data_IF_776514901959
#
_entry.id   IF_776514901959
#
_cell.length_a   1.000
_cell.length_b   1.000
_cell.length_c   1.000
_cell.angle_alpha   90.00
_cell.angle_beta   90.00
_cell.angle_gamma   90.00
#
_symmetry.space_group_name_H-M   'P 1'
#
loop_
_entity.id
_entity.type
_entity.pdbx_description
1 polymer ?
#
# COMPACT_ATOMS: atom_id res chain seq x y z
N UNK A 1 -3.14 66.45 5.52
CA UNK A 1 -2.55 65.25 6.42
C UNK A 1 -3.34 63.96 5.26
N UNK A 2 -2.76 62.78 4.67
CA UNK A 2 -2.57 62.38 3.63
C UNK A 2 -2.94 61.05 4.71
N UNK A 3 -3.81 60.04 4.13
CA UNK A 3 -3.82 58.73 3.71
C UNK A 3 -5.02 58.43 2.59
N UNK A 4 -4.49 58.37 1.51
CA UNK A 4 -5.69 58.19 -0.29
C UNK A 4 -4.78 56.64 -0.08
N UNK A 5 -5.36 55.58 -0.74
CA UNK A 5 -4.84 54.60 -0.77
C UNK A 5 -5.65 53.34 -0.44
N UNK A 6 -6.15 52.04 -1.06
CA UNK A 6 -7.19 51.72 -2.46
C UNK A 6 -8.17 50.94 -1.68
N UNK A 7 -8.64 51.14 -2.71
CA UNK A 7 -10.01 49.89 -3.31
C UNK A 7 -9.01 48.37 -3.90
N UNK A 8 -8.72 47.90 -2.70
CA UNK A 8 -8.47 46.34 -2.95
C UNK A 8 -9.99 45.58 -2.98
N UNK A 9 -10.55 45.23 -3.81
CA UNK A 9 -11.63 44.01 -2.97
C UNK A 9 -11.25 42.29 -3.01
N UNK A 10 -11.45 41.95 -1.91
CA UNK A 10 -10.52 40.93 -1.58
C UNK A 10 -11.07 39.70 -1.82
N UNK A 11 -12.25 40.11 -2.75
CA UNK A 11 -13.14 38.99 -3.77
C UNK A 11 -12.23 37.94 -4.92
N UNK A 12 -11.07 38.57 -5.34
CA UNK A 12 -10.87 37.66 -6.22
C UNK A 12 -9.37 37.34 -6.06
N UNK A 13 -8.95 37.43 -5.12
CA UNK A 13 -7.36 36.38 -4.59
C UNK A 13 -7.60 35.15 -4.26
N UNK A 14 -9.24 35.33 -3.87
CA UNK A 14 -9.11 33.56 -2.89
C UNK A 14 -9.73 32.82 -4.20
N UNK A 15 -10.70 33.43 -4.92
CA UNK A 15 -11.20 32.40 -6.57
C UNK A 15 -10.02 31.42 -7.42
N UNK A 16 -8.83 31.74 -7.50
CA UNK A 16 -7.86 30.84 -8.00
C UNK A 16 -6.88 29.82 -7.37
N UNK A 17 -7.18 29.67 -5.99
CA UNK A 17 -6.33 28.90 -5.25
C UNK A 17 -7.14 27.77 -4.58
N UNK A 18 -8.41 27.92 -4.33
CA UNK A 18 -8.98 26.65 -4.01
C UNK A 18 -9.55 25.73 -4.28
N UNK A 19 -9.83 25.74 -5.77
CA UNK A 19 -10.88 24.32 -5.87
C UNK A 19 -9.93 23.16 -6.66
N UNK A 20 -8.45 23.42 -7.18
CA UNK A 20 -7.72 22.81 -7.50
C UNK A 20 -6.90 22.06 -6.35
N UNK A 21 -6.66 22.56 -4.75
CA UNK A 21 -5.97 21.66 -3.89
C UNK A 21 -7.09 21.02 -3.37
N UNK A 22 -8.12 21.37 -2.90
CA UNK A 22 -9.21 21.14 -2.10
C UNK A 22 -9.88 19.59 -2.73
N UNK A 23 -10.07 19.63 -4.31
CA UNK A 23 -10.51 18.62 -5.05
C UNK A 23 -8.87 17.24 -5.12
N UNK A 24 -8.37 17.60 -5.03
CA UNK A 24 -7.25 16.29 -4.99
C UNK A 24 -7.04 15.98 -3.90
N UNK A 25 -7.36 16.59 -2.47
CA UNK A 25 -7.09 15.94 -1.11
C UNK A 25 -8.47 15.25 -1.03
N UNK A 26 -9.77 15.91 -1.37
CA UNK A 26 -10.89 14.57 -1.71
C UNK A 26 -10.83 13.13 -2.20
N UNK A 27 -10.37 13.49 -3.51
CA UNK A 27 -9.97 12.26 -3.94
C UNK A 27 -8.95 11.48 -3.93
N UNK A 28 -8.03 12.06 -3.00
CA UNK A 28 -7.24 11.33 -2.37
C UNK A 28 -7.68 10.16 -0.94
N UNK A 29 -8.36 10.76 -0.38
CA UNK A 29 -8.92 10.05 0.54
C UNK A 29 -9.49 9.21 0.61
N UNK A 30 -10.49 9.26 -0.61
CA UNK A 30 -12.12 8.33 -1.29
C UNK A 30 -11.39 6.73 -2.02
N UNK A 31 -10.14 7.73 -2.63
CA UNK A 31 -9.29 6.53 -3.22
C UNK A 31 -8.22 5.53 -1.91
N UNK A 32 -8.06 6.19 -1.24
CA UNK A 32 -7.05 5.25 0.15
C UNK A 32 -7.77 4.38 0.87
N UNK A 33 -9.61 5.17 0.86
CA UNK A 33 -10.38 4.48 1.89
C UNK A 33 -11.22 3.17 1.63
N UNK A 34 -10.97 3.02 -0.24
CA UNK A 34 -11.60 1.81 -0.99
C UNK A 34 -10.52 1.09 -1.25
N UNK A 35 -9.16 1.23 -0.78
CA UNK A 35 -8.01 0.28 -0.66
C UNK A 35 -7.77 -0.57 0.58
N UNK A 36 -8.58 0.20 1.60
CA UNK A 36 -8.58 0.09 3.33
C UNK A 36 -9.40 -0.68 3.23
N UNK A 37 -10.36 -0.60 2.44
CA UNK A 37 -11.62 -1.74 2.28
C UNK A 37 -11.17 -3.10 1.92
N UNK A 38 -10.81 -2.76 0.40
CA UNK A 38 -10.68 -4.02 -0.08
C UNK A 38 -9.56 -4.67 0.42
N UNK A 39 -8.78 -4.09 1.53
CA UNK A 39 -7.38 -4.90 1.83
C UNK A 39 -7.22 -4.89 3.40
N UNK A 40 -6.79 -5.85 3.65
CA UNK A 40 -6.62 -6.29 5.23
C UNK A 40 -5.47 -6.60 5.81
N UNK A 41 -4.90 -6.32 7.00
CA UNK A 41 -3.35 -6.44 7.82
C UNK A 41 -3.99 -6.69 9.39
N UNK A 42 -3.64 -8.06 9.23
CA UNK A 42 -3.66 -8.28 10.92
C UNK A 42 -2.79 -9.24 11.25
N UNK A 43 -2.25 -9.47 12.55
CA UNK A 43 -0.82 -10.22 12.89
C UNK A 43 -1.49 -11.84 13.21
N UNK A 44 -2.99 -11.90 12.81
CA UNK A 44 -3.40 -12.99 12.81
C UNK A 44 -3.49 -13.94 11.44
N UNK A 45 -3.33 -13.05 10.66
CA UNK A 45 -3.20 -13.45 9.31
C UNK A 45 -1.93 -13.39 8.85
N UNK A 46 -1.22 -14.41 8.36
CA UNK A 46 -0.19 -14.40 7.25
C UNK A 46 0.91 -13.89 8.32
N UNK A 47 0.87 -13.24 9.29
CA UNK A 47 2.01 -13.13 10.60
C UNK A 47 1.94 -11.38 9.70
N UNK A 48 0.38 -10.50 10.07
CA UNK A 48 0.07 -9.02 9.32
C UNK A 48 0.52 -8.76 8.32
N UNK A 49 1.01 -9.83 7.26
CA UNK A 49 0.80 -9.30 6.03
C UNK A 49 -0.47 -9.24 5.38
N UNK A 50 -0.27 -8.28 4.17
CA UNK A 50 -1.67 -7.49 4.05
C UNK A 50 -1.95 -8.26 2.61
N UNK A 51 -3.02 -8.63 2.94
CA UNK A 51 -4.52 -9.65 2.19
C UNK A 51 -5.45 -8.98 1.59
N UNK A 52 -6.15 -9.86 0.20
CA UNK A 52 -7.02 -9.28 0.03
C UNK A 52 -8.52 -9.82 0.79
N UNK A 53 -9.46 -8.66 1.05
CA UNK A 53 -10.40 -9.25 2.24
C UNK A 53 -11.13 -10.51 1.65
N UNK A 54 -11.68 -11.38 2.80
CA UNK A 54 -11.76 -12.48 2.56
C UNK A 54 -10.86 -13.62 1.58
N UNK A 55 -10.30 -13.17 1.67
CA UNK A 55 -8.76 -14.29 0.69
C UNK A 55 -7.86 -14.30 1.92
N UNK A 56 -6.91 -15.48 1.36
CA UNK A 56 -5.28 -15.59 2.24
C UNK A 56 -4.36 -15.29 1.28
N UNK A 57 -4.58 -14.55 0.22
CA UNK A 57 -4.15 -13.91 -0.48
C UNK A 57 -3.17 -13.08 -0.45
N UNK A 58 -1.62 -12.59 -0.03
CA UNK A 58 -1.08 -11.39 -0.42
C UNK A 58 -1.50 -10.91 -1.24
N UNK A 59 -1.37 -9.41 -1.05
CA UNK A 59 -0.99 -8.12 -2.30
C UNK A 59 0.05 -8.58 -2.97
N UNK A 60 0.93 -8.34 -2.09
CA UNK A 60 2.38 -8.13 -2.59
C UNK A 60 2.93 -9.87 -3.43
N UNK A 61 2.39 -10.61 -3.45
CA UNK A 61 2.12 -12.04 -4.63
C UNK A 61 1.73 -11.46 -5.60
N UNK A 62 0.73 -11.07 -5.89
CA UNK A 62 0.05 -10.43 -6.81
C UNK A 62 0.37 -9.69 -7.64
N UNK A 63 1.09 -8.04 -6.75
CA UNK A 63 1.96 -7.15 -7.36
C UNK A 63 3.16 -7.68 -8.41
N UNK A 64 3.83 -8.93 -7.32
CA UNK A 64 4.82 -9.47 -7.67
C UNK A 64 4.81 -10.60 -9.30
N UNK A 65 3.97 -10.82 -9.81
CA UNK A 65 3.47 -11.55 -10.56
C UNK A 65 2.93 -10.13 -11.94
N UNK A 66 2.18 -9.27 -11.66
CA UNK A 66 2.71 -7.86 -12.58
C UNK A 66 4.07 -7.44 -12.78
N UNK A 67 4.37 -7.20 -11.49
CA UNK A 67 6.18 -6.55 -12.33
C UNK A 67 7.42 -7.47 -12.73
N UNK A 68 6.64 -9.01 -12.65
CA UNK A 68 7.63 -10.08 -13.62
C UNK A 68 6.96 -10.06 -14.79
N UNK A 69 6.13 -9.17 -15.19
CA UNK A 69 5.57 -9.44 -16.63
C UNK A 69 4.24 -9.72 -17.35
N UNK A 70 3.67 -10.27 -16.02
CA UNK A 70 2.60 -11.02 -16.16
C UNK A 70 1.14 -10.16 -16.96
N UNK A 71 0.50 -11.11 -17.81
CA UNK A 71 -0.98 -10.35 -18.28
C UNK A 71 -2.09 -10.66 -17.12
N UNK A 72 -2.61 -9.55 -17.09
CA UNK A 72 -4.21 -9.95 -15.99
C UNK A 72 -4.60 -11.20 -16.57
N UNK A 73 -4.93 -11.38 -17.84
CA UNK A 73 -5.38 -12.60 -17.77
C UNK A 73 -4.80 -13.80 -16.98
N UNK A 74 -3.76 -14.14 -17.42
CA UNK A 74 -2.87 -15.26 -16.81
C UNK A 74 -3.15 -15.45 -15.40
N UNK A 75 -3.01 -13.94 -14.60
CA UNK A 75 -2.99 -13.59 -12.90
C UNK A 75 -4.22 -14.11 -12.77
N UNK A 76 -5.74 -13.61 -13.83
CA UNK A 76 -6.69 -13.96 -13.55
C UNK A 76 -7.13 -16.11 -13.60
N UNK A 77 -6.46 -16.48 -14.39
CA UNK A 77 -6.67 -17.56 -14.44
C UNK A 77 -6.22 -18.35 -12.74
N UNK A 78 -5.42 -17.38 -12.41
CA UNK A 78 -4.58 -17.92 -11.12
C UNK A 78 -5.49 -17.78 -10.13
N UNK A 79 -5.86 -16.71 -10.15
CA UNK A 79 -6.56 -15.61 -8.96
C UNK A 79 -8.48 -15.13 -9.49
N UNK A 80 -9.20 -16.19 -9.79
CA UNK A 80 -10.28 -16.18 -10.31
C UNK A 80 -11.13 -14.57 -10.13
N UNK A 81 -10.60 -14.21 -8.80
CA UNK A 81 -11.43 -13.53 -7.94
C UNK A 81 -11.09 -11.90 -7.97
N UNK A 82 -9.79 -11.95 -8.78
CA UNK A 82 -8.97 -10.68 -8.90
C UNK A 82 -9.74 -9.69 -10.20
N UNK A 83 -10.07 -8.42 -10.07
CA UNK A 83 -10.59 -7.66 -10.39
C UNK A 83 -9.69 -6.53 -10.83
N UNK A 84 -9.45 -5.53 -11.43
CA UNK A 84 -8.48 -4.68 -12.32
C UNK A 84 -9.04 -3.34 -11.02
N UNK A 85 -9.89 -3.24 -10.36
CA UNK A 85 -10.28 -1.78 -9.41
C UNK A 85 -9.60 -2.76 -7.74
N UNK A 86 -9.40 -3.97 -7.44
CA UNK A 86 -8.66 -4.80 -6.80
C UNK A 86 -6.72 -4.47 -6.74
N UNK A 87 -6.68 -4.68 -8.13
CA UNK A 87 -5.12 -4.59 -8.73
C UNK A 87 -4.58 -3.15 -8.11
N UNK A 88 -5.91 -2.14 -8.58
CA UNK A 88 -5.24 -0.58 -8.38
C UNK A 88 -5.25 -0.36 -6.74
N UNK A 89 -6.47 -0.80 -6.09
CA UNK A 89 -6.64 -0.60 -5.11
C UNK A 89 -5.21 -1.18 -3.87
N UNK A 90 -4.75 -2.53 -4.54
CA UNK A 90 -3.60 -3.14 -4.05
C UNK A 90 -1.95 -1.77 -4.20
N UNK A 91 -2.26 -1.74 -5.72
CA UNK A 91 -1.28 -0.59 -5.96
C UNK A 91 -0.81 0.34 -5.22
N UNK A 92 -2.14 0.93 -4.57
CA UNK A 92 -2.29 2.26 -3.78
C UNK A 92 -1.91 1.90 -2.60
N UNK A 93 -2.45 1.10 -1.97
CA UNK A 93 -2.30 0.51 -0.36
C UNK A 93 -0.43 0.30 -0.40
N UNK A 94 0.03 -0.91 -1.65
CA UNK A 94 1.36 -0.78 -0.92
C UNK A 94 2.07 0.10 -1.22
N UNK A 95 2.32 1.70 -2.16
CA UNK A 95 2.47 2.76 -1.80
C UNK A 95 2.23 3.86 -0.86
N UNK A 96 1.14 3.58 0.34
CA UNK A 96 0.28 4.37 0.97
C UNK A 96 1.28 3.53 2.76
N UNK A 97 1.40 2.29 1.98
CA UNK A 97 1.70 1.17 3.64
C UNK A 97 2.73 0.26 3.16
N UNK A 98 3.76 0.76 3.06
CA UNK A 98 4.79 -0.51 2.89
C UNK A 98 5.00 -1.37 3.78
N UNK A 99 4.39 -2.90 3.48
CA UNK A 99 4.72 -3.46 4.63
C UNK A 99 6.33 -4.16 3.89
N UNK A 100 6.58 -4.23 5.57
CA UNK A 100 8.37 -5.22 5.70
C UNK A 100 8.00 -6.35 6.07
N UNK A 101 8.37 -7.66 5.51
CA UNK A 101 9.08 -8.70 5.97
C UNK A 101 9.87 -9.11 7.05
N UNK A 102 9.52 -9.79 7.90
CA UNK A 102 10.26 -10.07 8.75
C UNK A 102 11.83 -10.49 8.47
N UNK A 103 13.02 -9.35 8.26
CA UNK A 103 14.31 -10.19 8.06
C UNK A 103 14.74 -10.94 9.07
N UNK A 104 15.89 -12.00 8.60
CA UNK A 104 16.39 -12.58 9.28
C UNK A 104 17.10 -11.67 10.34
N UNK A 105 17.53 -12.39 11.65
CA UNK A 105 18.07 -11.92 12.70
C UNK A 105 19.52 -11.37 12.44
N UNK A 106 20.03 -12.19 11.33
CA UNK A 106 21.62 -11.52 10.71
C UNK A 106 21.30 -10.63 9.88
N UNK A 107 20.47 -10.38 8.76
CA UNK A 107 20.14 -8.64 8.33
C UNK A 107 19.63 -8.10 8.86
N UNK A 108 19.05 -8.09 10.29
CA UNK A 108 18.97 -6.81 11.06
C UNK A 108 19.86 -6.24 11.68
N UNK A 109 20.54 -7.16 12.03
CA UNK A 109 22.24 -6.84 12.95
C UNK A 109 23.14 -7.72 12.46
N UNK A 110 24.15 -6.93 11.24
CA UNK A 110 24.91 -7.84 10.84
C UNK A 110 26.02 -8.06 11.45
N UNK A 111 26.27 -7.64 12.42
CA UNK A 111 27.17 -7.27 13.96
C UNK A 111 26.93 -8.61 14.59
N UNK A 112 25.82 -9.48 14.75
CA UNK A 112 25.69 -10.66 15.40
C UNK A 112 26.21 -11.95 14.52
N UNK A 113 26.89 -12.52 15.22
CA UNK A 113 27.52 -13.92 14.51
C UNK A 113 26.72 -14.57 15.07
N UNK A 114 26.64 -15.84 13.92
CA UNK A 114 25.59 -17.26 14.74
C UNK A 114 26.50 -17.70 15.18
N UNK A 115 26.37 -18.28 16.34
CA UNK A 115 26.79 -18.51 17.61
C UNK A 115 26.61 -20.30 17.23
N UNK A 116 25.83 -20.77 17.37
CA UNK A 116 25.26 -22.52 16.91
C UNK A 116 24.36 -22.50 15.79
N UNK A 117 24.49 -23.20 15.53
CA UNK A 117 23.45 -23.77 14.39
C UNK A 117 22.85 -25.41 14.62
N UNK A 118 21.86 -25.89 15.45
CA UNK A 118 21.78 -27.07 15.48
C UNK A 118 20.60 -27.52 13.86
N UNK A 119 21.73 -28.06 13.78
CA UNK A 119 20.47 -29.13 12.62
C UNK A 119 19.74 -30.51 13.21
N UNK A 120 18.95 -30.09 13.80
CA UNK A 120 17.82 -31.18 14.15
C UNK A 120 17.77 -32.24 12.91
N UNK A 121 18.01 -33.40 13.25
CA UNK A 121 17.49 -34.74 12.28
C UNK A 121 16.39 -34.79 12.29
N UNK A 122 15.88 -34.66 10.65
CA UNK A 122 14.33 -35.41 10.81
C UNK A 122 14.13 -36.62 11.15
N UNK A 123 13.57 -37.27 11.42
CA UNK A 123 13.60 -38.89 11.72
C UNK A 123 11.99 -38.81 11.48
N UNK A 124 12.12 -39.86 9.97
CA UNK A 124 11.18 -40.29 9.44
C UNK A 124 10.43 -41.00 10.48
N UNK A 125 9.22 -41.11 10.05
CA UNK A 125 7.61 -42.58 10.85
C UNK A 125 8.89 -43.24 10.60
#
# INVERSE_FOLDING_TARGET
>A
MALDAPQICFASLWSKLAVGGVMNIVAKTEVEEDALRAITASDDILGGQPVFRGTRTPIDAVLGFFDSGMSFNQVKESFPFITEELVAAARIYAQLHPWTPSRSLGELNPGWKLIRRTIVPFKGQ
#
